data_IF_006239248133
#
_entry.id   IF_006239248133
#
_cell.length_a   1.000
_cell.length_b   1.000
_cell.length_c   1.000
_cell.angle_alpha   90.00
_cell.angle_beta   90.00
_cell.angle_gamma   90.00
#
_symmetry.space_group_name_H-M   'P 1'
#
loop_
_entity.id
_entity.type
_entity.pdbx_description
1 polymer ?
#
# COMPACT_ATOMS: atom_id res chain seq x y z
N UNK A 1 -3.23 9.20 9.10
CA UNK A 1 -2.23 8.56 9.03
C UNK A 1 -2.13 8.49 7.62
N UNK A 2 -0.16 7.84 7.88
CA UNK A 2 0.00 7.62 6.36
C UNK A 2 -0.01 6.21 5.93
N UNK A 3 -0.15 6.42 4.34
CA UNK A 3 -1.02 5.14 3.09
C UNK A 3 0.09 4.68 2.50
N UNK A 4 0.65 3.80 2.05
CA UNK A 4 1.34 3.26 0.77
C UNK A 4 0.80 2.58 0.10
N UNK A 5 0.61 2.76 -1.31
CA UNK A 5 0.02 2.50 -2.30
C UNK A 5 0.62 1.74 -3.59
N UNK A 6 0.38 0.72 -3.46
CA UNK A 6 1.66 0.22 -4.59
C UNK A 6 1.11 -0.16 -5.48
N UNK A 7 1.96 0.55 -6.65
CA UNK A 7 2.02 0.67 -7.98
C UNK A 7 3.28 0.37 -8.99
N UNK A 8 2.80 0.75 -10.26
CA UNK A 8 3.79 0.16 -11.01
C UNK A 8 4.23 1.58 -12.01
N UNK A 9 5.41 1.71 -12.90
CA UNK A 9 5.65 3.17 -13.33
C UNK A 9 4.40 3.81 -14.00
N UNK A 10 3.95 2.77 -15.16
CA UNK A 10 2.78 3.31 -15.85
C UNK A 10 1.55 3.36 -15.09
N UNK A 11 1.24 2.77 -13.91
CA UNK A 11 0.41 3.14 -12.67
C UNK A 11 0.42 4.52 -12.05
N UNK A 12 1.83 5.01 -12.17
CA UNK A 12 1.94 6.39 -11.34
C UNK A 12 1.86 7.04 -12.47
N UNK A 13 2.27 7.26 -13.91
CA UNK A 13 2.00 8.39 -15.25
C UNK A 13 0.54 8.11 -15.08
N UNK A 14 -0.36 6.82 -14.84
CA UNK A 14 -1.75 7.23 -14.87
C UNK A 14 -2.64 8.44 -13.84
N UNK A 15 -1.57 7.75 -12.53
CA UNK A 15 -2.72 8.39 -11.28
C UNK A 15 -1.73 10.30 -11.85
N UNK A 16 -0.80 10.50 -11.86
CA UNK A 16 -0.32 11.96 -13.18
C UNK A 16 -1.45 12.28 -13.40
N UNK A 17 -1.70 12.08 -14.63
CA UNK A 17 -2.38 12.23 -15.49
C UNK A 17 -3.95 12.53 -15.00
N UNK A 18 -4.63 11.59 -14.47
CA UNK A 18 -6.04 11.75 -14.07
C UNK A 18 -5.96 12.53 -12.27
N UNK A 19 -5.07 12.64 -11.65
CA UNK A 19 -5.48 12.72 -10.18
C UNK A 19 -5.37 11.98 -9.35
N UNK A 20 -6.10 10.62 -9.50
CA UNK A 20 -6.40 9.63 -8.94
C UNK A 20 -5.98 8.18 -8.78
N UNK A 21 -5.55 7.85 -7.71
CA UNK A 21 -4.60 6.63 -7.55
C UNK A 21 -5.47 5.40 -7.89
N UNK A 22 -5.37 4.74 -8.53
CA UNK A 22 -6.33 3.66 -8.95
C UNK A 22 -7.93 3.72 -9.00
N UNK A 23 -9.06 2.71 -8.95
CA UNK A 23 -10.03 2.92 -9.27
C UNK A 23 -10.83 2.35 -8.19
N UNK A 24 -11.45 3.15 -7.51
CA UNK A 24 -12.21 2.50 -5.93
C UNK A 24 -12.69 1.80 -5.48
N UNK A 25 -12.56 0.89 -5.05
CA UNK A 25 -11.97 0.51 -3.46
C UNK A 25 -10.41 0.22 -4.01
N UNK A 26 -9.42 0.40 -3.74
CA UNK A 26 -8.02 0.17 -3.69
C UNK A 26 -7.14 -0.06 -3.03
N UNK A 27 -6.28 -0.81 -2.55
CA UNK A 27 -5.57 -1.51 -1.62
C UNK A 27 -4.43 -0.78 -1.79
N UNK A 28 -4.15 -0.40 -0.01
CA UNK A 28 -3.00 0.02 0.57
C UNK A 28 -2.29 -0.26 1.38
N UNK A 29 -1.57 0.53 1.92
CA UNK A 29 -0.70 -0.90 3.64
C UNK A 29 -0.62 0.47 4.27
N UNK A 30 -0.57 0.34 5.73
CA UNK A 30 -0.69 1.27 6.65
C UNK A 30 0.08 0.27 7.68
N UNK A 31 0.25 1.62 9.02
CA UNK A 31 0.47 1.42 10.41
C UNK A 31 -1.12 0.68 11.65
N UNK A 32 -1.22 -0.54 10.63
CA UNK A 32 -2.65 -0.96 11.32
C UNK A 32 -2.92 -1.52 12.71
N UNK A 33 -3.23 -1.69 13.77
CA UNK A 33 -3.42 -2.41 15.27
C UNK A 33 -2.71 -4.41 14.85
N UNK A 34 -3.43 -4.37 13.55
CA UNK A 34 -3.09 -5.94 13.07
C UNK A 34 -1.16 -6.25 12.79
N UNK A 35 -1.00 -4.89 12.18
CA UNK A 35 0.43 -4.97 11.54
C UNK A 35 1.36 -4.54 13.06
N UNK A 36 0.95 -3.88 14.17
CA UNK A 36 1.42 -3.64 15.32
C UNK A 36 1.63 -4.53 15.91
N UNK A 37 0.43 -5.20 16.19
CA UNK A 37 0.56 -7.01 17.37
C UNK A 37 1.80 -7.62 16.61
N UNK A 38 1.22 -7.77 15.00
CA UNK A 38 2.11 -8.97 14.28
C UNK A 38 3.88 -8.88 14.13
N UNK A 39 4.18 -7.35 14.30
CA UNK A 39 5.54 -6.96 14.11
C UNK A 39 6.19 -6.78 15.66
N UNK A 40 5.43 -6.17 16.15
CA UNK A 40 5.84 -6.77 17.87
C UNK A 40 6.39 -5.14 18.24
N UNK A 41 6.73 -4.39 17.36
CA UNK A 41 7.46 -3.11 17.74
C UNK A 41 6.16 -2.09 18.10
N UNK A 42 6.64 -0.87 19.36
CA UNK A 42 5.99 0.36 19.54
C UNK A 42 6.27 1.36 18.58
N UNK A 43 7.55 1.54 17.88
CA UNK A 43 8.42 2.08 17.25
C UNK A 43 7.13 2.93 16.05
N UNK A 44 7.10 3.64 16.11
CA UNK A 44 6.38 4.49 14.72
C UNK A 44 6.89 4.24 13.30
N UNK A 45 8.18 4.52 12.97
CA UNK A 45 9.23 4.32 12.53
C UNK A 45 9.61 3.20 11.73
N UNK A 46 9.31 2.30 12.58
CA UNK A 46 10.01 0.97 12.33
C UNK A 46 8.36 0.64 11.79
N UNK A 47 7.02 0.54 12.01
CA UNK A 47 5.82 0.01 12.06
C UNK A 47 5.82 0.68 10.34
N UNK A 48 6.09 1.81 9.96
CA UNK A 48 5.96 2.96 8.70
C UNK A 48 6.48 2.06 7.82
N UNK A 49 8.13 1.76 7.98
CA UNK A 49 8.94 0.91 7.13
C UNK A 49 8.50 -0.34 6.84
N UNK A 50 8.07 -1.14 7.94
CA UNK A 50 7.02 -2.52 7.71
C UNK A 50 5.76 -2.00 7.02
N UNK A 51 5.25 -1.24 6.66
CA UNK A 51 3.86 -1.05 5.90
C UNK A 51 4.54 -0.67 4.74
N UNK A 52 5.33 0.20 4.41
CA UNK A 52 6.19 0.71 2.99
C UNK A 52 6.77 -1.03 2.62
N UNK A 53 7.21 -1.66 3.15
CA UNK A 53 8.18 -2.76 2.67
C UNK A 53 6.48 -3.58 1.99
N UNK A 54 5.42 -4.39 2.79
CA UNK A 54 4.26 -4.55 2.53
C UNK A 54 4.04 -4.03 1.03
N UNK A 55 3.90 -2.69 0.87
CA UNK A 55 3.35 -2.14 -0.31
C UNK A 55 4.32 -2.48 -1.15
N UNK A 56 5.55 -2.40 -1.05
CA UNK A 56 6.73 -2.55 -1.86
C UNK A 56 6.26 -4.41 -2.50
N UNK A 57 6.22 -5.30 -1.62
CA UNK A 57 6.17 -6.29 -2.15
C UNK A 57 5.04 -7.01 -2.76
N UNK A 58 3.36 -5.49 -2.59
CA UNK A 58 2.44 -5.43 -3.62
C UNK A 58 2.64 -5.01 -5.05
N UNK A 59 3.76 -4.10 -5.04
CA UNK A 59 3.99 -3.89 -6.08
C UNK A 59 4.84 -4.45 -7.43
N UNK A 60 5.66 -5.62 -6.47
CA UNK A 60 6.03 -7.01 -7.24
C UNK A 60 5.33 -7.74 -7.43
N UNK A 61 3.98 -8.19 -7.06
CA UNK A 61 3.12 -8.73 -7.35
C UNK A 61 2.33 -7.97 -8.80
N UNK A 62 2.18 -7.08 -8.40
CA UNK A 62 1.39 -5.64 -9.96
C UNK A 62 2.66 -5.86 -11.34
N UNK A 63 3.76 -5.66 -10.56
CA UNK A 63 4.83 -6.23 -11.89
C UNK A 63 4.67 -7.37 -12.44
N UNK A 64 4.69 -8.87 -11.49
CA UNK A 64 3.87 -9.99 -12.12
C UNK A 64 3.22 -10.31 -13.11
N UNK A 65 2.55 -9.97 -12.52
CA UNK A 65 1.30 -9.59 -13.42
C UNK A 65 1.30 -8.74 -14.84
N UNK A 66 2.17 -7.94 -15.39
CA UNK A 66 2.57 -6.93 -16.30
C UNK A 66 3.52 -7.18 -16.58
N UNK A 67 3.71 -7.99 -17.77
CA UNK A 67 5.16 -8.78 -18.34
C UNK A 67 5.59 -6.92 -18.97
N UNK A 68 5.19 -6.27 -19.93
CA UNK A 68 5.53 -5.50 -20.76
C UNK A 68 5.63 -4.01 -19.95
N UNK A 69 5.43 -3.95 -18.37
CA UNK A 69 5.96 -2.70 -17.40
C UNK A 69 6.93 -2.66 -17.14
N UNK A 70 8.00 -1.84 -16.87
CA UNK A 70 9.16 -1.20 -16.80
C UNK A 70 9.19 -2.22 -15.48
N UNK A 71 10.50 -2.88 -15.28
CA UNK A 71 10.65 -3.50 -13.99
C UNK A 71 11.03 -2.19 -12.72
N UNK A 72 10.46 -1.72 -12.38
CA UNK A 72 10.29 -0.51 -11.40
C UNK A 72 9.05 -0.74 -10.62
N UNK A 73 8.91 -1.26 -9.62
CA UNK A 73 8.58 -0.97 -8.49
C UNK A 73 8.49 0.75 -8.29
N UNK A 74 7.13 1.33 -7.59
CA UNK A 74 6.74 2.09 -7.06
C UNK A 74 5.61 2.01 -5.81
N UNK A 75 6.21 2.71 -4.60
CA UNK A 75 5.34 2.97 -3.44
C UNK A 75 4.99 4.47 -3.47
N UNK A 76 3.48 5.02 -3.58
CA UNK A 76 3.51 6.40 -3.53
C UNK A 76 3.31 6.17 -2.10
N UNK A 77 3.92 7.03 -1.18
CA UNK A 77 2.83 7.47 0.29
C UNK A 77 1.85 9.02 0.26
N UNK A 78 1.07 8.48 0.85
CA UNK A 78 -0.03 9.67 1.25
C UNK A 78 -0.17 9.22 2.35
N UNK A 79 -0.74 10.86 3.07
CA UNK A 79 -1.02 10.98 4.56
C UNK A 79 -2.96 11.11 4.13
N UNK A 80 -3.40 11.11 4.46
CA UNK A 80 -4.99 10.91 5.00
C UNK A 80 -5.75 10.47 6.01
N UNK A 81 -7.15 11.41 5.89
CA UNK A 81 -7.98 11.46 7.10
C UNK A 81 -8.06 9.87 7.43
N UNK A 82 -7.79 9.73 9.10
CA UNK A 82 -8.18 7.99 10.10
C UNK A 82 -9.35 7.48 9.48
N UNK A 83 -10.57 8.24 9.07
CA UNK A 83 -11.91 7.29 8.65
C UNK A 83 -12.31 7.04 7.51
N UNK A 84 -10.95 7.71 6.01
CA UNK A 84 -10.66 7.42 5.15
C UNK A 84 -10.45 6.04 4.55
N UNK A 85 -9.93 5.25 5.73
CA UNK A 85 -9.33 3.90 5.48
C UNK A 85 -9.52 3.09 6.26
N UNK A 86 -10.08 1.93 5.94
CA UNK A 86 -10.77 0.35 6.50
C UNK A 86 -9.58 -0.43 6.26
N UNK A 87 -9.45 -1.20 7.42
CA UNK A 87 -9.11 -2.56 7.33
C UNK A 87 -9.09 -3.36 6.39
N UNK A 88 -8.44 -3.98 5.73
CA UNK A 88 -8.87 -5.55 4.78
C UNK A 88 -9.06 -6.25 5.84
N UNK A 89 -10.08 -7.31 5.04
CA UNK A 89 -10.85 -8.25 5.77
C UNK A 89 -10.84 -9.38 4.91
N UNK A 90 -10.73 -10.82 5.70
CA UNK A 90 -10.24 -12.01 5.59
C UNK A 90 -9.12 -12.97 5.97
N UNK A 91 -9.29 -13.95 5.82
CA UNK A 91 -8.03 -15.11 5.85
C UNK A 91 -6.74 -14.61 5.45
N UNK A 92 -7.02 -14.02 4.55
CA UNK A 92 -5.94 -13.79 3.80
C UNK A 92 -5.04 -12.19 3.53
N UNK A 93 -5.46 -11.77 4.45
CA UNK A 93 -5.72 -10.20 4.51
C UNK A 93 -3.88 -10.04 5.33
N UNK A 94 -3.11 -9.12 4.39
CA UNK A 94 -1.80 -9.21 5.92
C UNK A 94 -2.01 -7.86 6.15
N UNK A 95 -1.19 -7.85 7.42
CA UNK A 95 -1.27 -7.48 8.54
C UNK A 95 -1.67 -5.94 8.40
N UNK A 96 -0.57 -5.32 7.64
CA UNK A 96 -1.19 -3.61 7.28
C UNK A 96 -1.69 -3.36 6.48
N UNK A 97 -2.82 -4.12 5.69
CA UNK A 97 -3.24 -3.83 4.19
C UNK A 97 -4.71 -3.68 4.62
N UNK A 98 -4.66 -2.19 4.37
CA UNK A 98 -6.25 -1.64 4.17
C UNK A 98 -6.73 -0.90 2.13
N UNK A 99 -8.28 -0.64 3.01
CA UNK A 99 -8.75 -0.12 1.61
C UNK A 99 -8.85 1.56 1.55
N UNK A 100 -8.98 2.14 0.67
CA UNK A 100 -9.45 3.50 0.37
C UNK A 100 -10.49 3.43 -0.31
#
# INVERSE_FOLDING_TARGET
MRVYVPLTLPGLAEAHRTGRLGAEPFAAYAVTPALRAWYGSDDTEELEYAALTQAALASLRQLAAAPDAPRRRVVVAVDVADGAVSAAQGADAEPGEVRL
#
